data_IF_773782534228
#
_entry.id   IF_773782534228
#
_cell.length_a   1.000
_cell.length_b   1.000
_cell.length_c   1.000
_cell.angle_alpha   90.00
_cell.angle_beta   90.00
_cell.angle_gamma   90.00
#
_symmetry.space_group_name_H-M   'P 1'
#
loop_
_entity.id
_entity.type
_entity.pdbx_description
1 polymer ?
#
# COMPACT_ATOMS: atom_id res chain seq x y z
N UNK A 1 35.81 -3.44 17.16
CA UNK A 1 34.24 -3.73 16.30
C UNK A 1 33.72 -2.14 16.22
N UNK A 2 33.77 -1.87 15.20
CA UNK A 2 32.61 -0.20 14.97
C UNK A 2 34.04 0.88 15.07
N UNK A 3 34.06 1.13 13.65
CA UNK A 3 34.14 2.45 13.03
C UNK A 3 34.45 2.53 11.58
N UNK A 4 33.60 1.69 10.74
CA UNK A 4 33.68 1.79 9.18
C UNK A 4 32.38 2.44 9.09
N UNK A 5 32.04 3.59 7.68
CA UNK A 5 30.81 4.18 7.47
C UNK A 5 29.29 3.09 7.08
N UNK A 6 30.11 1.35 6.55
CA UNK A 6 29.09 0.36 6.60
C UNK A 6 28.44 0.08 8.18
N UNK A 7 29.03 -0.04 8.96
CA UNK A 7 28.89 0.09 9.95
C UNK A 7 27.74 1.22 10.93
N UNK A 8 28.04 2.36 10.87
CA UNK A 8 27.39 3.45 10.96
C UNK A 8 25.56 3.46 10.25
N UNK A 9 25.97 3.03 9.27
CA UNK A 9 25.10 3.17 8.51
C UNK A 9 23.97 2.03 8.69
N UNK A 10 24.57 0.56 9.36
CA UNK A 10 23.36 -0.07 9.72
C UNK A 10 22.65 0.22 10.87
N UNK A 11 23.86 1.08 11.98
CA UNK A 11 22.96 1.74 13.00
C UNK A 11 22.03 2.35 12.91
N UNK A 12 22.26 3.29 11.86
CA UNK A 12 20.75 4.33 11.79
C UNK A 12 19.88 3.46 10.87
N UNK A 13 19.71 2.69 10.03
CA UNK A 13 19.07 1.58 9.90
C UNK A 13 18.06 0.92 10.79
N UNK A 14 18.65 0.30 11.93
CA UNK A 14 17.95 -0.40 13.10
C UNK A 14 17.73 0.85 14.22
N UNK A 15 17.76 1.46 14.21
CA UNK A 15 17.61 2.72 14.94
C UNK A 15 16.29 3.56 14.65
N UNK A 16 16.23 3.79 13.40
CA UNK A 16 14.99 3.49 12.25
C UNK A 16 13.84 2.84 12.19
N UNK A 17 14.20 1.44 12.17
CA UNK A 17 13.14 0.24 12.62
C UNK A 17 12.53 0.44 13.91
N UNK A 18 13.55 0.48 15.03
CA UNK A 18 13.20 0.67 16.45
C UNK A 18 12.38 1.64 16.59
N UNK A 19 12.45 2.77 15.92
CA UNK A 19 11.79 3.92 16.18
C UNK A 19 10.39 3.33 15.45
N UNK A 20 10.07 2.99 14.24
CA UNK A 20 8.73 2.91 13.81
C UNK A 20 8.07 1.88 14.65
N UNK A 21 8.67 0.76 14.97
CA UNK A 21 7.92 -0.09 15.82
C UNK A 21 7.12 0.63 17.25
N UNK A 22 7.87 1.75 17.99
CA UNK A 22 7.73 2.21 19.08
C UNK A 22 6.18 3.15 18.21
N UNK A 23 6.76 4.09 17.29
CA UNK A 23 5.45 4.77 16.80
C UNK A 23 3.99 4.58 16.05
N UNK A 24 4.20 3.03 15.72
CA UNK A 24 3.82 2.14 15.09
C UNK A 24 2.47 1.38 16.34
N UNK A 25 3.02 0.93 17.50
CA UNK A 25 2.44 0.86 18.50
C UNK A 25 1.48 1.98 19.23
N UNK A 26 2.22 3.21 19.09
CA UNK A 26 1.97 4.28 20.09
C UNK A 26 0.47 5.25 19.01
N UNK A 27 0.62 5.39 18.34
CA UNK A 27 -0.27 6.13 16.84
C UNK A 27 -0.48 4.85 15.41
N UNK A 28 0.10 3.89 15.30
CA UNK A 28 -0.32 3.44 13.99
C UNK A 28 0.31 4.68 12.62
N UNK A 29 -0.20 3.73 11.85
CA UNK A 29 -0.10 4.21 10.08
C UNK A 29 -1.25 3.85 9.47
N UNK A 30 -1.41 5.18 8.94
CA UNK A 30 -2.49 5.13 7.98
C UNK A 30 -2.37 5.85 6.55
N UNK A 31 -2.08 5.11 5.42
CA UNK A 31 -2.18 4.87 4.11
C UNK A 31 -3.23 5.30 2.85
N UNK A 32 -3.26 6.27 2.59
CA UNK A 32 -4.95 6.89 1.68
C UNK A 32 -4.18 6.46 0.52
N UNK A 33 -5.07 5.61 -0.34
CA UNK A 33 -4.70 5.30 -1.82
C UNK A 33 -6.59 6.12 -2.37
N UNK A 34 -6.30 6.60 -4.02
CA UNK A 34 -7.08 6.57 -4.90
C UNK A 34 -7.17 6.00 -6.08
N UNK A 35 -8.60 5.16 -6.45
CA UNK A 35 -8.92 4.88 -7.67
C UNK A 35 -8.98 5.91 -8.40
N UNK A 36 -8.45 6.04 -9.74
CA UNK A 36 -8.32 6.17 -10.23
C UNK A 36 -9.15 5.87 -12.19
N UNK A 37 -10.56 6.22 -12.32
CA UNK A 37 -10.44 5.43 -13.28
C UNK A 37 -11.09 6.00 -14.57
N UNK A 38 -10.85 6.25 -16.07
CA UNK A 38 -11.22 7.26 -16.75
C UNK A 38 -12.06 6.63 -17.45
N UNK A 39 -12.39 5.45 -18.11
CA UNK A 39 -13.20 4.77 -19.04
C UNK A 39 -14.08 3.56 -18.43
N UNK A 40 -13.56 2.71 -17.59
CA UNK A 40 -14.01 1.52 -16.90
C UNK A 40 -14.42 1.86 -15.50
N UNK A 41 -15.48 1.22 -14.90
CA UNK A 41 -15.60 1.61 -13.34
C UNK A 41 -14.76 0.90 -12.66
N UNK A 42 -13.94 0.85 -11.81
CA UNK A 42 -13.17 0.00 -11.06
C UNK A 42 -13.30 -0.53 -10.14
N UNK A 43 -14.03 -1.58 -9.78
CA UNK A 43 -14.32 -2.18 -7.95
C UNK A 43 -13.35 -3.04 -7.10
N UNK A 44 -13.26 -2.31 -6.14
CA UNK A 44 -12.38 -2.73 -5.49
C UNK A 44 -13.14 -3.55 -4.01
N UNK A 45 -12.93 -4.93 -3.36
CA UNK A 45 -13.23 -5.80 -2.99
C UNK A 45 -11.85 -5.90 -1.66
N UNK A 46 -12.44 -6.34 -0.44
CA UNK A 46 -11.62 -6.99 0.37
C UNK A 46 -12.22 -7.84 0.55
N UNK A 47 -11.36 -9.36 0.76
CA UNK A 47 -11.70 -10.60 1.19
C UNK A 47 -10.83 -11.51 1.73
N UNK A 48 -10.67 -11.77 2.95
CA UNK A 48 -9.62 -12.13 3.80
C UNK A 48 -8.74 -11.88 3.85
N UNK A 49 -7.57 -12.36 3.12
CA UNK A 49 -6.08 -11.50 3.56
C UNK A 49 -5.57 -10.93 1.83
N UNK A 50 -6.98 -10.84 0.81
CA UNK A 50 -6.40 -9.99 -0.35
C UNK A 50 -7.54 -9.09 -0.86
N UNK A 51 -6.86 -8.15 -1.49
CA UNK A 51 -7.66 -7.18 -2.04
C UNK A 51 -8.30 -7.66 -3.76
N UNK A 52 -9.31 -7.45 -4.06
CA UNK A 52 -10.21 -8.11 -5.08
C UNK A 52 -10.34 -6.99 -5.86
N UNK A 53 -9.84 -6.45 -6.94
CA UNK A 53 -9.77 -5.84 -8.32
C UNK A 53 -10.20 -5.62 -9.44
N UNK A 54 -11.99 -5.80 -9.19
CA UNK A 54 -12.69 -5.82 -10.53
C UNK A 54 -12.27 -5.34 -11.58
N UNK A 55 -13.01 -5.56 -12.72
CA UNK A 55 -13.17 -4.98 -14.50
C UNK A 55 -11.92 -3.46 -14.53
N UNK A 56 -10.68 -3.85 -14.00
CA UNK A 56 -9.83 -3.27 -14.34
C UNK A 56 -9.47 -3.21 -15.95
N UNK A 57 -9.42 -1.66 -16.38
CA UNK A 57 -9.55 -1.78 -18.14
C UNK A 57 -10.43 -2.74 -19.03
N UNK A 58 -11.63 -2.97 -18.35
CA UNK A 58 -12.10 -4.18 -18.66
C UNK A 58 -12.13 -5.25 -18.83
N UNK A 59 -10.84 -5.60 -17.74
CA UNK A 59 -10.70 -7.31 -17.67
C UNK A 59 -11.89 -8.00 -16.82
N UNK A 60 -12.49 -9.33 -17.57
CA UNK A 60 -12.93 -10.04 -16.87
C UNK A 60 -12.73 -10.91 -15.79
N UNK A 61 -11.19 -11.01 -15.66
CA UNK A 61 -10.43 -11.61 -14.45
C UNK A 61 -10.12 -10.60 -13.48
N UNK A 62 -10.62 -10.66 -11.98
CA UNK A 62 -9.76 -10.02 -10.50
C UNK A 62 -8.71 -10.14 -10.69
N UNK A 63 -8.08 -8.49 -10.45
CA UNK A 63 -6.27 -8.64 -10.02
C UNK A 63 -6.64 -8.87 -8.43
N UNK A 64 -5.63 -9.33 -8.33
CA UNK A 64 -5.49 -9.86 -6.34
C UNK A 64 -4.24 -9.43 -6.25
N UNK A 65 -4.44 -8.37 -5.13
CA UNK A 65 -3.54 -8.05 -4.08
C UNK A 65 -3.59 -8.61 -2.51
N UNK A 66 -1.86 -8.73 -1.99
CA UNK A 66 -2.03 -9.68 -1.10
C UNK A 66 -2.06 -8.91 -0.03
N UNK A 67 -2.57 -8.45 0.87
CA UNK A 67 -2.41 -8.08 2.66
C UNK A 67 -1.52 -8.62 3.39
N UNK A 68 -0.34 -8.13 3.45
CA UNK A 68 0.78 -8.16 3.96
C UNK A 68 0.64 -8.06 5.53
N UNK A 69 0.82 -8.58 6.40
CA UNK A 69 1.12 -8.54 7.93
C UNK A 69 0.08 -8.55 8.84
N UNK A 70 -0.08 -9.10 9.96
CA UNK A 70 -0.75 -9.11 11.29
C UNK A 70 -1.33 -8.45 11.62
N UNK A 71 -2.59 -8.14 11.31
CA UNK A 71 -3.21 -6.05 12.41
C UNK A 71 -3.17 -5.44 11.02
N UNK A 72 -2.46 -5.35 9.98
CA UNK A 72 -3.15 -4.83 8.11
C UNK A 72 -4.90 -5.07 7.79
N UNK A 73 -5.34 -3.64 8.03
CA UNK A 73 -6.47 -3.29 7.37
C UNK A 73 -6.51 -2.59 6.49
N UNK A 74 -7.36 -3.36 5.48
CA UNK A 74 -8.10 -2.49 4.16
C UNK A 74 -9.44 -1.70 4.27
N UNK A 75 -9.60 -0.94 4.45
CA UNK A 75 -11.19 -0.45 4.23
C UNK A 75 -11.35 0.68 2.60
N UNK A 76 -12.71 0.27 2.06
CA UNK A 76 -13.01 1.00 1.34
C UNK A 76 -14.16 1.80 1.16
N UNK A 77 -13.74 3.04 1.03
CA UNK A 77 -14.84 4.30 1.36
C UNK A 77 -14.93 4.90 0.02
N UNK A 78 -15.63 4.27 -0.74
CA UNK A 78 -15.98 4.74 -2.25
C UNK A 78 -15.19 4.90 -2.96
N UNK A 79 -14.13 6.12 -3.51
CA UNK A 79 -13.08 5.83 -4.62
C UNK A 79 -12.10 5.87 -3.59
N UNK A 80 -11.83 5.81 -2.25
CA UNK A 80 -10.96 5.82 -1.45
C UNK A 80 -10.54 4.66 -0.93
N UNK A 81 -9.18 3.95 -0.91
CA UNK A 81 -9.01 2.91 -0.46
C UNK A 81 -7.68 2.93 1.04
N UNK A 82 -8.21 2.80 1.67
CA UNK A 82 -7.26 3.19 3.17
C UNK A 82 -6.95 1.96 3.61
N UNK A 83 -5.68 1.83 3.85
CA UNK A 83 -4.39 0.73 4.49
C UNK A 83 -4.31 1.40 5.92
N UNK A 84 -4.53 0.68 6.88
CA UNK A 84 -4.17 0.51 8.62
C UNK A 84 -3.35 -0.20 8.90
N UNK A 85 -2.56 0.10 9.65
CA UNK A 85 -1.97 -0.86 10.83
C UNK A 85 -0.94 -0.28 11.61
N UNK A 86 -0.40 -1.28 12.15
CA UNK A 86 0.63 -0.77 13.36
C UNK A 86 2.21 -1.31 12.89
N UNK A 87 2.33 -1.97 12.41
CA UNK A 87 3.47 -2.00 11.06
C UNK A 87 3.61 -1.39 10.08
N UNK A 88 4.98 -0.35 9.74
CA UNK A 88 5.07 0.37 8.82
C UNK A 88 5.33 -0.40 7.23
N UNK A 89 5.86 -1.38 7.57
CA UNK A 89 6.78 -2.24 6.78
C UNK A 89 5.42 -2.71 6.04
N UNK A 90 4.45 -3.76 7.19
CA UNK A 90 3.63 -4.20 6.27
C UNK A 90 2.60 -3.54 5.38
N UNK A 91 2.08 -2.13 6.48
CA UNK A 91 0.83 -1.38 5.58
C UNK A 91 1.98 -0.86 4.17
N UNK A 92 3.23 -0.25 4.42
CA UNK A 92 3.65 0.02 2.68
C UNK A 92 3.81 -1.29 1.80
N UNK A 93 4.06 -1.79 2.55
CA UNK A 93 3.99 -3.49 1.47
C UNK A 93 2.50 -3.82 0.39
N UNK A 94 1.15 -3.43 1.60
CA UNK A 94 0.18 -3.78 1.17
C UNK A 94 -0.63 -3.19 0.15
N UNK A 95 0.41 -1.35 0.47
CA UNK A 95 -0.22 -0.15 -0.21
C UNK A 95 0.47 -0.67 -1.87
N UNK A 96 1.85 -1.11 -1.29
CA UNK A 96 3.04 -1.41 -2.57
C UNK A 96 2.07 -2.18 -3.54
N UNK A 97 1.73 -3.27 -3.03
CA UNK A 97 0.94 -4.72 -3.66
C UNK A 97 -0.15 -3.97 -4.58
N UNK A 98 -0.88 -3.73 -3.60
CA UNK A 98 -1.99 -2.75 -4.55
C UNK A 98 -1.94 -1.66 -5.53
N UNK A 99 -1.43 -1.00 -5.96
CA UNK A 99 -0.33 0.04 -6.95
C UNK A 99 0.08 -1.18 -7.75
N UNK A 100 0.81 -2.00 -7.25
CA UNK A 100 1.42 -2.97 -8.22
C UNK A 100 0.68 -3.92 -8.85
N UNK A 101 -0.42 -4.31 -8.93
CA UNK A 101 -1.49 -4.92 -9.05
C UNK A 101 -1.97 -4.20 -10.55
N UNK A 102 -2.52 -2.88 -9.97
CA UNK A 102 -2.98 -1.99 -11.09
C UNK A 102 -2.30 -1.61 -12.46
N UNK A 103 -0.66 -1.81 -11.68
CA UNK A 103 0.42 -1.51 -13.12
C UNK A 103 -0.21 -1.83 -14.43
N UNK A 104 -0.59 -1.15 -15.42
CA UNK A 104 -1.03 -1.46 -17.13
C UNK A 104 0.47 -1.77 -17.38
N UNK A 105 0.80 -2.62 -18.49
CA UNK A 105 1.70 -3.27 -18.58
C UNK A 105 1.80 -3.20 -20.46
N UNK A 106 2.45 -3.38 -21.07
CA UNK A 106 2.83 -3.48 -22.52
C UNK A 106 2.04 -2.07 -22.88
N UNK A 107 1.40 -0.74 -22.58
CA UNK A 107 0.98 0.27 -23.23
C UNK A 107 1.39 1.35 -22.77
N UNK A 108 1.18 2.65 -23.38
CA UNK A 108 1.40 3.96 -23.25
C UNK A 108 1.60 4.38 -21.56
N UNK A 109 2.15 4.11 -20.76
CA UNK A 109 1.75 4.90 -19.59
C UNK A 109 0.83 6.24 -19.24
N UNK A 110 1.50 6.86 -20.54
CA UNK A 110 0.74 8.39 -20.53
C UNK A 110 -0.90 8.43 -21.34
N UNK A 111 -1.19 7.54 -21.58
CA UNK A 111 -2.45 7.39 -21.63
C UNK A 111 -3.51 6.81 -20.92
N UNK A 112 -3.02 5.71 -20.60
CA UNK A 112 -3.74 4.27 -19.65
C UNK A 112 -3.39 4.98 -18.05
N UNK A 113 -3.73 5.69 -17.51
CA UNK A 113 -3.83 6.15 -15.98
C UNK A 113 -4.75 5.87 -15.41
N UNK A 114 -5.47 4.99 -15.43
CA UNK A 114 -6.26 3.80 -14.43
C UNK A 114 -5.22 3.21 -13.54
N UNK A 115 -5.85 3.63 -12.60
CA UNK A 115 -4.71 2.86 -11.24
C UNK A 115 -4.94 2.80 -9.95
N UNK A 116 -4.76 2.22 -8.63
CA UNK A 116 -4.91 2.93 -7.75
C UNK A 116 -3.46 3.48 -7.07
N UNK A 117 -3.62 4.87 -6.35
CA UNK A 117 -2.29 5.29 -5.84
C UNK A 117 -2.36 5.72 -4.43
N UNK A 118 -1.20 5.29 -3.97
CA UNK A 118 -0.64 6.40 -2.46
C UNK A 118 -1.00 7.97 -2.79
N UNK A 119 -1.72 8.37 -2.39
CA UNK A 119 -1.71 10.15 -2.14
C UNK A 119 -1.67 10.97 -0.56
N UNK A 120 -1.54 10.16 0.09
CA UNK A 120 -1.41 10.25 1.35
C UNK A 120 -0.60 9.39 2.43
N UNK A 121 0.81 10.02 3.28
CA UNK A 121 1.01 8.80 4.08
C UNK A 121 0.63 9.61 5.53
N UNK A 122 0.22 9.06 6.24
CA UNK A 122 -0.31 9.73 7.61
C UNK A 122 0.40 8.69 8.68
N UNK A 123 1.09 9.40 9.90
CA UNK A 123 1.14 8.30 11.08
C UNK A 123 -0.13 8.80 12.09
N UNK A 124 -0.69 7.96 12.26
CA UNK A 124 -1.70 8.05 13.16
C UNK A 124 -3.15 7.06 12.67
N UNK A 125 -3.71 5.96 13.30
CA UNK A 125 -5.29 5.86 13.12
C UNK A 125 -6.33 6.72 13.35
N UNK A 126 -6.80 7.27 12.00
CA UNK A 126 -7.71 8.26 11.94
C UNK A 126 -9.12 6.77 11.50
#
# INVERSE_FOLDING_TARGET
MGRGRRAKALIGTIRSIIKNMIVGVTQGFTYKMKIVASHFPITVKVQGDAVYIENFIGERSPRIAKIVGEGTRVEVRGDDVIVKGVDKEAVGQTAANIEQATKVRRKDPRKFLDGIYIYEKKVGME
#
